data_IF_992544209850
#
_entry.id   IF_992544209850
#
_cell.length_a   1.000
_cell.length_b   1.000
_cell.length_c   1.000
_cell.angle_alpha   90.00
_cell.angle_beta   90.00
_cell.angle_gamma   90.00
#
_symmetry.space_group_name_H-M   'P 1'
#
loop_
_entity.id
_entity.type
_entity.pdbx_description
1 polymer ?
#
# COMPACT_ATOMS: atom_id res chain seq x y z
N UNK A 1 52.15 -53.47 -14.48
CA UNK A 1 51.35 -52.56 -15.74
C UNK A 1 49.67 -51.61 -14.93
N UNK A 2 49.86 -50.54 -15.00
CA UNK A 2 48.81 -49.75 -15.13
C UNK A 2 47.72 -49.55 -13.74
N UNK A 3 47.79 -48.42 -13.36
CA UNK A 3 46.90 -48.25 -11.89
C UNK A 3 46.03 -47.87 -12.84
N UNK A 4 45.16 -47.70 -12.57
CA UNK A 4 43.52 -46.93 -12.93
C UNK A 4 43.54 -45.97 -12.33
N UNK A 5 43.89 -44.96 -11.85
CA UNK A 5 42.76 -43.67 -11.42
C UNK A 5 41.20 -43.31 -11.95
N UNK A 6 40.69 -43.30 -11.01
CA UNK A 6 38.97 -43.13 -11.60
C UNK A 6 38.99 -41.44 -10.68
N UNK A 7 39.17 -40.58 -11.31
CA UNK A 7 38.73 -39.30 -11.48
C UNK A 7 37.62 -39.03 -11.76
N UNK A 8 36.58 -38.79 -10.57
CA UNK A 8 35.34 -38.53 -10.14
C UNK A 8 34.85 -36.91 -10.50
N UNK A 9 34.46 -37.18 -11.87
CA UNK A 9 34.21 -35.08 -11.74
C UNK A 9 32.86 -34.99 -11.30
N UNK A 10 32.52 -34.11 -10.51
CA UNK A 10 31.23 -33.34 -9.96
C UNK A 10 31.44 -32.48 -10.88
N UNK A 11 29.87 -32.74 -11.36
CA UNK A 11 29.26 -31.32 -11.67
C UNK A 11 28.26 -31.17 -10.96
N UNK A 12 28.43 -30.27 -10.48
CA UNK A 12 27.01 -29.28 -9.57
C UNK A 12 26.66 -28.70 -10.24
N UNK A 13 25.39 -28.99 -11.32
CA UNK A 13 24.16 -28.44 -11.34
C UNK A 13 23.76 -27.30 -10.64
N UNK A 14 24.31 -26.56 -10.62
CA UNK A 14 23.44 -25.04 -9.89
C UNK A 14 22.13 -24.89 -10.76
N UNK A 15 20.99 -25.56 -10.49
CA UNK A 15 19.56 -25.01 -10.71
C UNK A 15 19.39 -24.21 -9.95
N UNK A 16 19.73 -22.83 -10.68
CA UNK A 16 19.11 -21.94 -10.11
C UNK A 16 17.73 -21.91 -10.94
N UNK A 17 16.95 -22.33 -9.33
CA UNK A 17 15.12 -21.74 -9.65
C UNK A 17 15.42 -20.38 -9.20
N UNK A 18 14.73 -19.79 -10.84
CA UNK A 18 14.42 -18.16 -11.36
C UNK A 18 13.37 -18.60 -9.94
N UNK A 19 13.14 -17.99 -8.77
CA UNK A 19 12.19 -17.40 -8.04
C UNK A 19 11.57 -16.15 -8.99
N UNK A 20 10.97 -16.05 -9.89
CA UNK A 20 9.72 -15.31 -10.27
C UNK A 20 9.52 -14.32 -9.14
N UNK A 21 10.54 -13.32 -8.79
CA UNK A 21 9.96 -12.53 -7.66
C UNK A 21 8.80 -11.98 -7.98
N UNK A 22 7.65 -12.43 -7.06
CA UNK A 22 6.26 -11.61 -7.89
C UNK A 22 6.07 -10.02 -7.28
N UNK A 23 6.34 -9.15 -8.21
CA UNK A 23 6.39 -7.27 -8.45
C UNK A 23 5.45 -7.23 -6.61
N UNK A 24 6.16 -6.35 -5.70
CA UNK A 24 5.75 -5.49 -4.91
C UNK A 24 4.47 -5.65 -4.94
N UNK A 25 3.13 -6.10 -4.38
CA UNK A 25 2.07 -5.50 -4.33
C UNK A 25 1.33 -4.60 -3.68
N UNK A 26 0.45 -4.05 -4.13
CA UNK A 26 -0.30 -2.64 -3.97
C UNK A 26 -0.36 -2.92 -2.52
N UNK A 27 0.07 -2.69 -1.20
CA UNK A 27 -0.65 -2.35 -0.23
C UNK A 27 -1.91 -1.41 -0.17
N UNK A 28 -3.03 -2.66 0.41
CA UNK A 28 -4.38 -2.26 0.21
C UNK A 28 -5.23 -1.11 0.84
N UNK A 29 -4.42 -0.75 2.21
CA UNK A 29 -4.76 0.50 2.56
C UNK A 29 -4.16 1.84 1.76
N UNK A 30 -2.92 1.60 1.02
CA UNK A 30 -3.19 2.73 -0.29
C UNK A 30 -3.87 3.07 -1.34
N UNK A 31 -4.77 1.75 -1.47
CA UNK A 31 -5.75 2.12 -2.48
C UNK A 31 -7.14 2.85 -2.21
N UNK A 32 -7.66 3.91 -3.67
CA UNK A 32 -8.80 4.64 -2.99
C UNK A 32 -9.71 3.68 -2.75
N UNK A 33 -10.66 4.29 -1.69
CA UNK A 33 -11.76 3.39 -0.79
C UNK A 33 -12.19 3.13 -1.83
N UNK A 34 -12.60 3.47 -3.30
CA UNK A 34 -13.76 3.15 -4.16
C UNK A 34 -13.21 2.33 -4.84
N UNK A 35 -11.98 1.86 -5.06
CA UNK A 35 -11.03 1.11 -5.97
C UNK A 35 -11.60 -0.87 -5.82
N UNK A 36 -11.70 -1.00 -6.89
CA UNK A 36 -11.77 -2.53 -6.92
C UNK A 36 -11.13 -3.24 -6.45
N UNK A 37 -11.27 -4.65 -6.57
CA UNK A 37 -10.26 -5.62 -6.31
C UNK A 37 -9.25 -5.70 -7.33
N UNK A 38 -10.00 -6.04 -8.13
CA UNK A 38 -9.77 -6.61 -9.90
C UNK A 38 -9.67 -4.80 -10.67
N UNK A 39 -9.59 -3.77 -10.05
CA UNK A 39 -8.67 -2.61 -10.40
C UNK A 39 -7.48 -2.20 -9.74
N UNK A 40 -7.17 -2.92 -8.90
CA UNK A 40 -5.93 -3.29 -8.40
C UNK A 40 -4.79 -4.32 -8.79
N UNK A 41 -5.36 -4.90 -9.24
CA UNK A 41 -4.98 -6.15 -9.82
C UNK A 41 -4.29 -5.98 -10.85
N UNK A 42 -5.54 -5.35 -11.83
CA UNK A 42 -4.98 -4.40 -13.29
C UNK A 42 -3.60 -3.44 -12.98
N UNK A 43 -4.01 -2.82 -12.31
CA UNK A 43 -2.82 -1.71 -11.88
C UNK A 43 -1.65 -2.37 -11.57
N UNK A 44 -1.31 -3.48 -10.76
CA UNK A 44 -0.13 -4.00 -10.14
C UNK A 44 0.34 -4.53 -11.46
N UNK A 45 -0.22 -5.56 -12.16
CA UNK A 45 -0.12 -5.99 -13.22
C UNK A 45 1.01 -5.17 -14.14
N UNK A 46 -0.13 -3.68 -14.54
CA UNK A 46 1.21 -2.73 -15.27
C UNK A 46 2.03 -2.15 -15.07
N UNK A 47 2.02 -1.82 -13.29
CA UNK A 47 2.90 -0.95 -13.03
C UNK A 47 4.14 -1.78 -11.92
N UNK A 48 3.96 -3.05 -11.63
CA UNK A 48 4.56 -4.16 -10.83
C UNK A 48 6.13 -4.29 -10.79
N UNK A 49 6.77 -3.56 -11.84
CA UNK A 49 8.53 -3.41 -12.09
C UNK A 49 8.85 -2.22 -11.21
N UNK A 50 7.43 -0.81 -11.53
CA UNK A 50 8.15 0.09 -11.18
C UNK A 50 7.83 0.09 -9.88
N UNK A 51 6.93 -0.81 -9.23
CA UNK A 51 6.80 -0.72 -7.43
C UNK A 51 8.11 -1.53 -7.08
N UNK A 52 8.46 -2.52 -7.49
CA UNK A 52 9.72 -2.87 -6.87
C UNK A 52 11.38 -2.22 -6.72
N UNK A 53 11.21 -1.19 -7.73
CA UNK A 53 12.21 -0.01 -7.57
C UNK A 53 11.62 0.91 -6.55
N UNK A 54 10.83 1.11 -6.97
CA UNK A 54 10.52 2.28 -4.99
C UNK A 54 10.84 1.54 -4.08
N UNK A 55 10.29 0.25 -3.51
CA UNK A 55 10.55 -0.30 -2.87
C UNK A 55 11.70 -0.68 -2.24
N UNK A 56 12.43 -0.82 -3.10
CA UNK A 56 14.32 -0.91 -3.12
C UNK A 56 15.08 0.00 -3.00
N UNK A 57 14.31 1.65 -3.45
CA UNK A 57 14.61 3.21 -3.28
C UNK A 57 15.78 3.27 -4.45
N UNK A 58 15.37 2.35 -5.54
CA UNK A 58 16.06 2.90 -6.37
C UNK A 58 15.14 3.86 -7.46
N UNK A 59 14.08 3.65 -7.35
CA UNK A 59 13.50 4.82 -7.79
C UNK A 59 12.93 5.78 -6.96
N UNK A 60 13.04 7.05 -7.48
CA UNK A 60 11.96 7.97 -6.58
C UNK A 60 10.66 8.62 -6.98
N UNK A 61 10.33 9.23 -6.40
CA UNK A 61 8.61 9.01 -6.45
C UNK A 61 8.12 9.86 -7.82
N UNK A 62 9.20 11.19 -8.63
CA UNK A 62 8.81 11.74 -9.03
C UNK A 62 8.50 11.03 -10.89
N UNK A 63 10.22 10.23 -10.76
CA UNK A 63 10.25 8.98 -12.15
C UNK A 63 9.46 8.20 -12.07
N UNK A 64 9.07 7.48 -10.72
CA UNK A 64 7.96 6.01 -10.52
C UNK A 64 6.73 6.93 -11.08
N UNK A 65 6.07 7.72 -10.65
CA UNK A 65 4.90 8.64 -10.80
C UNK A 65 4.94 8.66 -12.19
N UNK A 66 5.96 9.18 -13.31
CA UNK A 66 5.81 9.49 -14.39
C UNK A 66 5.84 8.14 -15.42
N UNK A 67 6.71 7.43 -15.12
CA UNK A 67 6.66 6.18 -15.72
C UNK A 67 5.61 4.81 -15.73
N UNK A 68 4.87 5.14 -14.24
CA UNK A 68 3.74 4.75 -14.05
C UNK A 68 2.36 5.21 -15.05
N UNK A 69 2.30 6.25 -14.88
CA UNK A 69 1.91 7.32 -16.07
C UNK A 69 1.13 7.12 -17.47
N UNK A 70 2.96 6.56 -18.34
CA UNK A 70 3.06 6.33 -18.66
C UNK A 70 2.75 4.73 -19.82
N UNK A 71 2.99 3.89 -18.49
CA UNK A 71 2.43 2.54 -18.89
C UNK A 71 1.04 2.29 -18.66
N UNK A 72 0.57 3.17 -17.92
CA UNK A 72 -1.13 2.81 -17.39
C UNK A 72 -1.71 3.54 -19.04
N UNK A 73 -1.24 4.67 -19.43
CA UNK A 73 -1.98 5.56 -20.62
C UNK A 73 -1.53 4.46 -21.82
N UNK A 74 -0.54 3.88 -22.06
CA UNK A 74 -0.28 2.87 -23.11
C UNK A 74 -1.12 1.94 -23.17
N UNK A 75 -1.25 1.04 -21.70
CA UNK A 75 -2.34 0.29 -21.40
C UNK A 75 -4.07 0.44 -21.93
N UNK A 76 -4.25 1.42 -21.46
CA UNK A 76 -5.59 1.50 -21.62
C UNK A 76 -5.96 2.06 -23.28
N UNK A 77 -5.07 2.44 -24.38
CA UNK A 77 -5.02 3.23 -24.98
C UNK A 77 -4.67 1.73 -26.66
N UNK A 78 -4.17 0.59 -25.54
CA UNK A 78 -4.11 -0.86 -26.07
C UNK A 78 -5.16 -1.94 -25.97
N UNK A 79 -5.70 -1.40 -24.83
CA UNK A 79 -7.43 -2.02 -24.49
C UNK A 79 -7.43 -3.06 -23.51
N UNK A 80 -6.22 -3.09 -22.88
CA UNK A 80 -5.12 -3.96 -22.16
C UNK A 80 -5.72 -3.79 -20.24
N UNK A 81 -6.82 -2.89 -20.60
CA UNK A 81 -7.15 -2.77 -18.65
C UNK A 81 -9.06 -3.00 -18.47
N UNK A 82 -9.06 -3.83 -19.31
CA UNK A 82 -10.70 -4.17 -18.95
C UNK A 82 -11.53 -3.14 -19.19
N UNK A 83 -11.74 -2.32 -19.94
CA UNK A 83 -12.68 -1.38 -20.10
C UNK A 83 -12.09 -0.11 -18.80
N UNK A 84 -11.22 -0.04 -17.62
CA UNK A 84 -11.34 0.44 -16.94
C UNK A 84 -9.97 2.06 -17.81
N UNK A 85 -10.32 3.06 -17.42
CA UNK A 85 -9.71 4.31 -17.97
C UNK A 85 -9.12 4.60 -16.82
N UNK A 86 -7.67 5.38 -17.98
CA UNK A 86 -6.62 6.07 -17.16
C UNK A 86 -7.01 6.77 -15.56
N UNK A 87 -7.96 7.22 -15.37
CA UNK A 87 -8.75 8.04 -13.92
C UNK A 87 -9.20 7.01 -13.26
N UNK A 88 -9.15 6.27 -13.41
CA UNK A 88 -9.11 4.79 -12.30
C UNK A 88 -8.21 4.10 -12.06
N UNK A 89 -7.34 4.27 -12.65
CA UNK A 89 -5.88 3.30 -12.85
C UNK A 89 -5.13 4.02 -12.20
N UNK A 90 -4.82 5.19 -12.81
CA UNK A 90 -3.44 6.00 -12.20
C UNK A 90 -3.43 6.35 -10.73
N UNK A 91 -4.87 6.81 -10.07
CA UNK A 91 -4.54 7.39 -8.45
C UNK A 91 -4.23 6.08 -7.77
N UNK A 92 -4.79 4.79 -8.11
CA UNK A 92 -4.08 3.49 -7.49
C UNK A 92 -2.55 3.19 -7.50
N UNK A 93 -1.83 3.44 -8.99
CA UNK A 93 -0.68 3.75 -9.15
C UNK A 93 0.07 4.54 -8.18
N UNK A 94 -0.08 6.22 -8.21
CA UNK A 94 0.02 7.20 -7.95
C UNK A 94 -0.05 7.14 -5.91
N UNK A 95 -1.04 6.55 -5.80
CA UNK A 95 -1.27 6.51 -3.77
C UNK A 95 -0.05 5.47 -3.70
N UNK A 96 0.10 4.19 -4.54
CA UNK A 96 0.96 2.77 -3.99
C UNK A 96 2.37 3.36 -4.23
N UNK A 97 2.75 3.97 -5.08
CA UNK A 97 4.08 4.65 -5.27
C UNK A 97 4.51 5.45 -3.79
N UNK A 98 3.35 6.51 -3.90
CA UNK A 98 3.67 7.36 -2.16
C UNK A 98 3.97 7.02 -1.43
N UNK A 99 3.11 5.86 -1.21
CA UNK A 99 3.10 5.07 0.70
C UNK A 99 4.26 4.16 0.26
N UNK A 100 4.41 3.66 -0.72
CA UNK A 100 5.70 2.41 -0.86
C UNK A 100 6.87 3.44 -0.73
N UNK A 101 7.22 4.69 -1.27
CA UNK A 101 8.23 5.64 -1.30
C UNK A 101 7.92 6.21 -0.01
N UNK A 102 7.33 6.54 0.74
CA UNK A 102 7.25 6.97 2.39
C UNK A 102 7.74 5.79 3.51
N UNK A 103 7.02 4.43 3.54
CA UNK A 103 7.41 3.42 4.65
C UNK A 103 9.02 3.36 3.97
N UNK A 104 9.42 3.44 2.97
CA UNK A 104 10.94 3.09 2.84
C UNK A 104 11.81 4.29 2.94
N UNK A 105 11.41 5.21 3.02
CA UNK A 105 12.09 6.61 4.09
C UNK A 105 12.19 6.86 5.33
N UNK A 106 11.07 6.22 6.22
CA UNK A 106 10.61 7.03 7.14
C UNK A 106 9.77 5.86 7.79
N UNK A 107 10.83 4.39 7.99
CA UNK A 107 10.09 2.80 8.31
C UNK A 107 10.21 3.45 9.98
N UNK A 108 11.07 3.74 10.47
CA UNK A 108 10.83 4.03 12.24
C UNK A 108 9.32 4.74 12.34
N UNK A 109 9.09 5.39 11.98
CA UNK A 109 7.43 6.52 11.77
C UNK A 109 6.42 5.12 11.48
N UNK A 110 6.40 4.06 10.56
CA UNK A 110 5.17 3.44 9.93
C UNK A 110 5.62 2.08 11.87
N UNK A 111 6.82 2.00 12.11
CA UNK A 111 6.49 0.86 12.84
C UNK A 111 6.22 1.58 14.32
N UNK A 112 6.81 2.65 14.95
CA UNK A 112 5.77 3.20 15.85
C UNK A 112 4.33 3.94 15.88
N UNK A 113 3.93 4.15 14.81
CA UNK A 113 2.78 4.53 14.27
C UNK A 113 1.46 3.21 14.77
N UNK A 114 1.72 2.02 13.93
CA UNK A 114 1.72 0.53 14.43
C UNK A 114 2.00 0.44 15.64
N UNK A 115 2.50 0.71 16.77
CA UNK A 115 2.69 0.07 17.94
C UNK A 115 1.55 1.41 18.94
N UNK A 116 1.33 2.68 18.65
CA UNK A 116 0.24 3.03 18.59
C UNK A 116 -1.06 3.07 19.07
N UNK A 117 -1.11 2.72 17.23
CA UNK A 117 -2.37 2.29 16.60
C UNK A 117 -3.11 0.88 17.49
N UNK A 118 -2.41 0.18 17.37
CA UNK A 118 -3.01 -1.30 18.18
C UNK A 118 -3.42 -0.88 19.48
N UNK A 119 -3.11 0.18 20.02
CA UNK A 119 -3.96 0.52 21.54
C UNK A 119 -4.75 1.53 21.66
N UNK A 120 -4.80 2.97 20.55
CA UNK A 120 -6.00 3.46 20.11
C UNK A 120 -7.02 3.59 19.51
N UNK A 121 -6.61 2.56 18.86
CA UNK A 121 -8.04 2.18 17.86
C UNK A 121 -8.05 0.26 18.37
N UNK A 122 -7.91 0.09 19.47
CA UNK A 122 -8.35 -1.32 19.64
C UNK A 122 -9.35 -1.66 19.82
N UNK A 123 -10.47 -1.30 20.39
CA UNK A 123 -12.43 -1.33 20.13
C UNK A 123 -12.44 -1.43 19.05
N UNK A 124 -11.97 -0.31 17.99
CA UNK A 124 -12.17 -0.46 16.58
C UNK A 124 -11.89 -0.97 16.17
N UNK A 125 -10.65 -2.31 16.33
CA UNK A 125 -10.50 -3.50 15.50
C UNK A 125 -11.02 -4.40 15.96
N UNK A 126 -11.46 -4.95 16.94
CA UNK A 126 -12.18 -5.55 17.69
C UNK A 126 -13.89 -5.24 17.39
N UNK A 127 -14.03 -4.09 16.41
CA UNK A 127 -15.50 -4.44 16.30
C UNK A 127 -15.63 -4.88 14.76
N UNK A 128 -14.51 -4.38 13.68
CA UNK A 128 -14.18 -4.90 12.86
C UNK A 128 -14.06 -6.43 12.66
N UNK A 129 -13.30 -7.21 13.59
CA UNK A 129 -13.50 -8.44 13.60
C UNK A 129 -14.79 -9.09 14.10
N UNK A 130 -15.83 -8.25 14.82
CA UNK A 130 -17.07 -8.77 14.91
C UNK A 130 -18.19 -8.62 13.55
N UNK A 131 -17.48 -7.78 12.73
CA UNK A 131 -18.35 -7.57 11.70
C UNK A 131 -18.88 -5.94 11.14
N UNK A 132 -18.19 -5.31 11.70
CA UNK A 132 -18.43 -3.42 11.53
C UNK A 132 -17.97 -3.76 10.20
N UNK A 133 -19.00 -2.40 9.31
CA UNK A 133 -18.34 -1.83 8.02
C UNK A 133 -17.13 -1.08 7.91
N UNK A 134 -15.97 -1.38 7.00
CA UNK A 134 -14.61 -0.90 7.10
C UNK A 134 -14.66 0.42 6.64
N UNK A 135 -15.63 0.85 6.12
CA UNK A 135 -16.01 2.64 5.87
C UNK A 135 -16.90 3.11 7.23
N UNK A 136 -17.39 2.90 8.21
CA UNK A 136 -17.47 2.87 9.55
C UNK A 136 -16.84 2.79 10.34
N UNK A 137 -15.72 1.75 10.30
CA UNK A 137 -14.78 1.82 11.11
C UNK A 137 -13.61 2.85 10.93
N UNK A 138 -12.93 2.85 9.73
CA UNK A 138 -12.51 3.68 8.81
C UNK A 138 -12.72 5.37 9.66
N UNK A 139 -13.92 5.55 9.58
CA UNK A 139 -14.19 7.04 9.62
C UNK A 139 -13.97 7.26 11.57
N UNK A 140 -14.17 6.14 12.55
CA UNK A 140 -13.78 5.98 13.57
C UNK A 140 -12.60 5.92 14.04
N UNK A 141 -11.96 5.26 13.40
CA UNK A 141 -10.42 5.41 13.99
C UNK A 141 -9.96 6.77 13.66
N UNK A 142 -10.02 7.58 12.22
CA UNK A 142 -9.46 8.32 11.87
C UNK A 142 -10.11 9.98 12.85
N UNK A 143 -11.32 9.85 13.60
CA UNK A 143 -11.87 10.83 14.58
C UNK A 143 -10.72 10.40 15.71
N UNK A 144 -10.50 9.12 16.23
CA UNK A 144 -9.83 8.70 17.14
C UNK A 144 -8.51 9.39 17.10
N UNK A 145 -8.17 9.44 15.75
CA UNK A 145 -6.52 9.73 15.23
C UNK A 145 -5.96 11.28 15.66
N UNK A 146 -7.44 11.73 15.19
CA UNK A 146 -7.46 13.64 15.31
C UNK A 146 -7.47 13.66 16.95
N UNK A 147 -8.52 13.23 17.37
CA UNK A 147 -8.49 13.78 19.31
C UNK A 147 -7.18 13.01 19.66
N UNK A 148 -6.37 11.92 19.20
CA UNK A 148 -4.94 12.03 20.09
C UNK A 148 -4.24 13.48 19.70
N UNK A 149 -4.72 14.25 19.03
CA UNK A 149 -3.85 15.19 18.75
C UNK A 149 -4.31 16.43 19.48
N UNK A 150 -6.03 16.50 19.42
CA UNK A 150 -6.80 17.50 19.96
C UNK A 150 -8.09 16.59 20.47
N UNK A 151 -8.48 16.66 21.99
CA UNK A 151 -9.37 15.63 22.42
C UNK A 151 -10.76 16.38 21.65
N UNK A 152 -10.88 17.80 21.77
CA UNK A 152 -11.80 18.57 21.45
C UNK A 152 -12.50 18.40 19.68
N UNK A 153 -11.72 17.93 18.82
CA UNK A 153 -11.93 17.49 17.94
C UNK A 153 -13.18 16.96 17.53
N UNK A 154 -13.84 17.53 16.71
CA UNK A 154 -15.28 16.80 16.36
C UNK A 154 -15.40 16.34 14.42
N UNK A 155 -15.26 15.16 14.40
CA UNK A 155 -15.06 14.96 12.83
C UNK A 155 -16.25 15.34 12.24
N UNK A 156 -17.48 15.35 12.37
CA UNK A 156 -18.76 15.16 11.58
C UNK A 156 -18.42 16.82 11.60
N UNK A 157 -18.59 18.02 12.65
CA UNK A 157 -18.46 18.93 12.36
C UNK A 157 -17.55 20.10 11.35
N UNK A 158 -16.27 19.61 11.58
CA UNK A 158 -15.29 19.97 10.82
C UNK A 158 -15.21 19.28 9.23
N UNK A 159 -14.92 18.34 9.55
CA UNK A 159 -15.83 17.71 7.70
C UNK A 159 -16.89 18.24 6.68
N UNK A 160 -18.17 18.98 7.78
CA UNK A 160 -19.47 19.60 7.01
C UNK A 160 -18.71 21.24 6.67
N UNK A 161 -17.18 21.44 7.17
CA UNK A 161 -17.26 23.28 6.52
C UNK A 161 -16.64 23.17 5.45
N UNK A 162 -16.42 23.95 4.99
CA UNK A 162 -15.42 24.14 3.52
C UNK A 162 -14.29 23.75 3.87
N UNK A 163 -13.44 23.85 2.69
CA UNK A 163 -11.99 23.04 3.40
C UNK A 163 -11.07 24.36 3.89
N UNK A 164 -11.25 25.26 3.50
CA UNK A 164 -10.45 26.50 4.11
C UNK A 164 -11.04 27.13 5.81
N UNK A 165 -11.77 26.23 6.25
CA UNK A 165 -12.61 26.84 7.28
C UNK A 165 -12.32 26.02 8.34
N UNK A 166 -11.72 24.60 7.75
CA UNK A 166 -11.88 23.44 8.99
C UNK A 166 -10.09 23.50 9.54
N UNK A 167 -10.53 23.47 11.06
CA UNK A 167 -9.59 23.17 12.11
C UNK A 167 -8.87 21.94 12.26
N UNK A 168 -8.00 21.41 11.34
CA UNK A 168 -7.76 20.24 11.18
C UNK A 168 -6.20 19.60 12.27
N UNK A 169 -6.37 18.97 13.32
CA UNK A 169 -5.04 18.28 14.07
C UNK A 169 -3.62 18.21 13.07
N UNK A 170 -2.51 18.66 13.09
CA UNK A 170 -1.65 18.31 12.55
C UNK A 170 -1.33 16.55 12.80
N UNK A 171 -1.61 15.51 12.33
CA UNK A 171 -1.70 14.16 11.95
C UNK A 171 -0.61 13.85 10.99
N UNK A 172 -0.03 13.35 11.16
CA UNK A 172 1.32 12.65 10.01
C UNK A 172 0.16 11.59 8.91
N UNK A 173 0.69 11.22 7.84
CA UNK A 173 0.21 10.37 7.07
C UNK A 173 0.28 8.68 7.44
N UNK A 174 1.23 8.60 7.78
CA UNK A 174 1.74 7.31 8.45
C UNK A 174 0.29 7.04 9.01
N UNK A 175 -0.19 7.19 10.30
CA UNK A 175 -1.11 7.63 11.00
C UNK A 175 -2.39 6.49 10.01
N UNK A 176 -2.69 7.19 9.67
CA UNK A 176 -4.22 6.77 8.69
C UNK A 176 -3.73 5.68 7.82
N UNK A 177 -3.10 5.66 7.27
CA UNK A 177 -2.25 4.12 6.90
C UNK A 177 -2.16 3.02 7.01
N UNK A 178 -1.67 3.06 8.54
CA UNK A 178 -1.55 2.12 9.07
C UNK A 178 -2.76 1.65 9.71
N UNK A 179 -3.29 2.27 10.58
CA UNK A 179 -4.67 2.29 10.73
C UNK A 179 -5.71 1.66 9.68
N UNK A 180 -6.06 1.84 8.71
CA UNK A 180 -6.76 1.19 7.55
C UNK A 180 -5.80 0.08 6.95
N UNK A 181 -4.51 0.01 7.61
CA UNK A 181 -4.40 -1.56 7.18
C UNK A 181 -4.41 -2.31 8.44
N UNK A 182 -4.61 -1.74 9.50
CA UNK A 182 -4.80 -2.88 10.66
C UNK A 182 -6.64 -3.12 10.76
N UNK A 183 -7.04 -2.17 10.28
CA UNK A 183 -8.70 -2.31 9.92
C UNK A 183 -8.85 -3.15 8.74
N UNK A 184 -7.70 -3.53 7.82
CA UNK A 184 -8.21 -4.04 6.66
C UNK A 184 -7.74 -5.47 7.07
N UNK A 185 -6.75 -6.06 7.98
CA UNK A 185 -6.42 -7.12 8.46
C UNK A 185 -6.83 -7.51 9.39
N UNK A 186 -7.91 -6.96 10.18
CA UNK A 186 -8.94 -7.11 11.28
C UNK A 186 -10.15 -8.06 10.36
N UNK A 187 -10.74 -7.72 9.07
CA UNK A 187 -11.64 -7.67 8.54
C UNK A 187 -11.24 -9.23 7.54
N UNK A 188 -10.20 -9.74 7.31
CA UNK A 188 -9.65 -11.04 7.42
C UNK A 188 -9.72 -11.93 7.48
N UNK A 189 -11.09 -12.59 8.08
CA UNK A 189 -11.24 -13.79 8.93
C UNK A 189 -11.09 -14.96 8.29
#
# INVERSE_FOLDING_TARGET
>A
MKKKIITLTLIAALSATATTAFAAPIPRESAPLNATEAQIQITENIVGDILDEVQTGKLGYTLAAGYANTKIRKAVMANQTDGNGYGILSPIAQNAIRVMRDKQLRPDAYAKAEEELKVLIADVITAVQNGMDIDTATKTAYEKIYQSADTSFNYDEQFSLDTCYRDIPAVGMEMFTVARKLLLEAAVK
#
